data_IF_435462562083
#
_entry.id   IF_435462562083
#
_cell.length_a   1.000
_cell.length_b   1.000
_cell.length_c   1.000
_cell.angle_alpha   90.00
_cell.angle_beta   90.00
_cell.angle_gamma   90.00
#
_symmetry.space_group_name_H-M   'P 1'
#
loop_
_entity.id
_entity.type
_entity.pdbx_description
1 polymer ?
#
# COMPACT_ATOMS: atom_id res chain seq x y z
N UNK A 1 -22.10 -20.18 -14.91
CA UNK A 1 -22.29 -19.04 -15.86
C UNK A 1 -22.34 -17.75 -15.35
N UNK A 2 -21.73 -17.26 -16.03
CA UNK A 2 -21.13 -15.56 -15.50
C UNK A 2 -21.32 -14.79 -16.49
N UNK A 3 -22.65 -13.37 -15.58
CA UNK A 3 -23.21 -12.78 -16.22
C UNK A 3 -22.19 -10.97 -15.62
N UNK A 4 -22.59 -10.21 -16.49
CA UNK A 4 -22.34 -8.81 -15.83
C UNK A 4 -23.05 -8.51 -14.16
N UNK A 5 -21.85 -8.07 -13.41
CA UNK A 5 -22.53 -7.78 -11.93
C UNK A 5 -22.26 -9.02 -10.97
N UNK A 6 -22.21 -10.41 -11.59
CA UNK A 6 -21.63 -11.24 -10.99
C UNK A 6 -20.17 -11.09 -10.60
N UNK A 7 -20.10 -11.89 -9.00
CA UNK A 7 -18.81 -11.34 -7.79
C UNK A 7 -18.43 -12.74 -8.32
N UNK A 8 -16.95 -13.08 -8.16
CA UNK A 8 -16.21 -13.78 -8.18
C UNK A 8 -15.00 -13.98 -7.48
N UNK A 9 -14.66 -15.18 -6.84
CA UNK A 9 -13.33 -15.22 -5.95
C UNK A 9 -12.24 -15.35 -6.71
N UNK A 10 -11.18 -14.65 -6.49
CA UNK A 10 -9.86 -14.48 -7.25
C UNK A 10 -8.65 -15.53 -6.80
N UNK A 11 -8.29 -16.72 -7.42
CA UNK A 11 -7.44 -17.69 -7.23
C UNK A 11 -6.40 -17.21 -7.56
N UNK A 12 -5.87 -16.75 -8.10
CA UNK A 12 -4.32 -15.84 -8.24
C UNK A 12 -3.42 -15.12 -7.23
N UNK A 13 -2.00 -14.57 -7.65
CA UNK A 13 -1.23 -14.42 -6.49
C UNK A 13 -1.54 -12.96 -7.03
N UNK A 14 -2.18 -12.51 -7.37
CA UNK A 14 -2.45 -10.85 -7.60
C UNK A 14 -3.07 -10.00 -6.78
N UNK A 15 -3.34 -10.57 -5.67
CA UNK A 15 -3.44 -9.78 -3.79
C UNK A 15 -5.00 -10.08 -4.35
N UNK A 16 -5.83 -9.57 -5.14
CA UNK A 16 -7.13 -9.91 -5.36
C UNK A 16 -8.01 -10.82 -4.65
N UNK A 17 -8.90 -10.33 -3.83
CA UNK A 17 -9.78 -11.28 -3.57
C UNK A 17 -11.51 -12.08 -4.22
N UNK A 18 -11.59 -10.39 -4.59
CA UNK A 18 -12.96 -10.08 -5.12
C UNK A 18 -13.28 -9.32 -6.47
N UNK A 19 -13.73 -9.82 -7.56
CA UNK A 19 -13.81 -9.03 -8.68
C UNK A 19 -15.46 -9.20 -9.02
N UNK A 20 -15.98 -7.92 -9.69
CA UNK A 20 -17.15 -7.93 -9.99
C UNK A 20 -16.59 -7.97 -11.14
N UNK A 21 -17.65 -8.66 -12.40
CA UNK A 21 -17.57 -8.53 -13.47
C UNK A 21 -18.45 -7.50 -14.29
N UNK A 22 -17.54 -6.53 -14.90
CA UNK A 22 -18.43 -5.09 -15.49
C UNK A 22 -19.00 -6.35 -17.22
N UNK A 23 -18.47 -6.87 -17.91
CA UNK A 23 -18.44 -7.36 -18.97
C UNK A 23 -17.68 -8.38 -19.49
N UNK A 24 -18.75 -9.39 -20.51
CA UNK A 24 -18.76 -10.43 -20.71
C UNK A 24 -17.96 -10.01 -22.67
N UNK A 25 -16.63 -10.32 -22.71
CA UNK A 25 -15.81 -10.22 -24.31
C UNK A 25 -16.36 -11.36 -24.82
N UNK A 26 -16.22 -11.32 -26.51
CA UNK A 26 -16.05 -12.58 -27.49
C UNK A 26 -17.70 -12.13 -28.43
N UNK A 27 -18.24 -11.44 -28.55
CA UNK A 27 -19.04 -10.62 -29.66
C UNK A 27 -20.27 -9.58 -29.34
N UNK A 28 -20.61 -9.67 -30.25
CA UNK A 28 -21.78 -8.81 -30.34
C UNK A 28 -23.07 -9.63 -29.53
N UNK A 29 -23.73 -8.69 -28.21
CA UNK A 29 -25.18 -9.39 -27.62
C UNK A 29 -24.43 -10.68 -26.71
N UNK A 30 -23.17 -11.02 -26.39
CA UNK A 30 -22.97 -12.20 -25.64
C UNK A 30 -23.23 -11.59 -24.35
N UNK A 31 -24.06 -12.20 -23.57
CA UNK A 31 -24.32 -11.87 -22.12
C UNK A 31 -23.73 -13.02 -21.37
N UNK A 32 -23.40 -14.10 -21.21
CA UNK A 32 -22.73 -14.76 -20.46
C UNK A 32 -21.50 -15.50 -20.64
N UNK A 33 -20.55 -15.42 -19.73
CA UNK A 33 -19.29 -16.46 -19.45
C UNK A 33 -19.11 -17.76 -19.43
N UNK A 34 -18.19 -18.67 -19.65
CA UNK A 34 -18.01 -20.30 -19.41
C UNK A 34 -16.73 -19.91 -19.15
N UNK A 35 -16.23 -21.11 -18.37
CA UNK A 35 -14.74 -21.53 -18.44
C UNK A 35 -14.19 -21.30 -19.75
N UNK A 36 -13.13 -20.51 -19.50
CA UNK A 36 -12.14 -20.39 -20.89
C UNK A 36 -12.31 -18.76 -21.65
N UNK A 37 -13.60 -18.03 -21.36
CA UNK A 37 -13.79 -16.77 -21.49
C UNK A 37 -13.06 -15.84 -21.00
N UNK A 38 -13.00 -14.87 -21.86
CA UNK A 38 -12.30 -13.53 -21.04
C UNK A 38 -13.58 -12.45 -21.15
N UNK A 39 -13.63 -11.76 -19.90
CA UNK A 39 -14.20 -10.71 -18.94
C UNK A 39 -13.42 -10.04 -18.57
N UNK A 40 -13.92 -8.79 -18.64
CA UNK A 40 -14.04 -7.04 -18.13
C UNK A 40 -14.26 -7.53 -16.48
N UNK A 41 -13.32 -7.36 -15.52
CA UNK A 41 -13.59 -7.31 -14.01
C UNK A 41 -12.70 -6.21 -13.21
N UNK A 42 -13.82 -5.35 -12.58
CA UNK A 42 -13.35 -4.31 -11.59
C UNK A 42 -13.72 -5.00 -10.14
N UNK A 43 -11.69 -4.67 -9.78
CA UNK A 43 -11.92 -5.71 -8.33
C UNK A 43 -12.87 -4.98 -7.32
N UNK A 44 -13.16 -5.56 -6.12
CA UNK A 44 -13.72 -4.97 -5.23
C UNK A 44 -12.85 -5.31 -4.09
N UNK A 45 -12.12 -6.30 -3.80
CA UNK A 45 -11.43 -6.03 -2.79
C UNK A 45 -10.05 -7.19 -2.92
N UNK A 46 -9.28 -6.42 -2.04
CA UNK A 46 -7.75 -6.88 -2.48
C UNK A 46 -7.01 -7.17 -0.86
N UNK A 47 -6.00 -8.22 -0.88
CA UNK A 47 -5.56 -8.37 0.15
C UNK A 47 -4.45 -7.15 0.34
N UNK A 48 -4.42 -6.50 1.90
CA UNK A 48 -3.70 -5.30 2.39
C UNK A 48 -2.34 -5.50 2.05
N UNK A 49 -1.61 -5.43 1.07
CA UNK A 49 -0.25 -5.91 0.75
C UNK A 49 0.74 -4.99 1.30
N UNK A 50 0.20 -4.10 2.21
CA UNK A 50 1.60 -2.73 2.73
C UNK A 50 1.87 -3.64 4.04
N UNK A 51 3.25 -3.98 3.48
CA UNK A 51 3.95 -4.40 4.69
C UNK A 51 4.36 -2.94 5.93
N UNK A 52 4.03 -2.29 5.14
CA UNK A 52 4.29 -0.81 5.97
C UNK A 52 3.28 -0.04 7.09
N UNK A 53 3.16 0.30 8.05
CA UNK A 53 2.17 0.15 8.85
C UNK A 53 2.64 1.51 9.91
N UNK A 54 1.81 2.61 10.14
CA UNK A 54 1.50 3.69 10.78
C UNK A 54 2.96 3.64 12.17
N UNK A 55 3.64 4.56 12.43
CA UNK A 55 4.68 4.09 13.68
C UNK A 55 5.64 3.32 12.82
N UNK A 56 5.69 2.93 12.05
CA UNK A 56 7.33 1.78 11.37
C UNK A 56 8.26 3.19 11.26
N UNK A 57 9.84 2.64 11.04
CA UNK A 57 10.51 3.31 10.81
C UNK A 57 11.45 2.88 9.66
N UNK A 58 10.99 3.51 8.02
CA UNK A 58 11.71 3.08 6.99
C UNK A 58 12.68 4.10 6.59
N UNK A 59 13.30 3.35 5.45
CA UNK A 59 14.48 3.41 4.48
C UNK A 59 13.93 3.85 3.42
N UNK A 60 14.58 5.33 2.68
CA UNK A 60 14.23 5.27 2.03
C UNK A 60 15.07 5.10 0.46
N UNK A 61 14.36 4.59 -0.46
CA UNK A 61 15.24 3.72 -1.42
C UNK A 61 15.88 4.66 -2.98
N UNK A 62 14.69 5.55 -2.81
CA UNK A 62 15.00 6.35 -4.21
C UNK A 62 14.47 7.84 -3.82
N UNK A 63 14.92 8.96 -5.27
CA UNK A 63 14.58 10.01 -4.68
C UNK A 63 15.89 10.94 -4.16
N UNK A 64 14.98 12.42 -3.91
CA UNK A 64 16.71 12.99 -3.14
C UNK A 64 16.50 13.48 -1.37
N UNK A 65 15.41 12.40 -0.73
CA UNK A 65 16.16 11.85 0.06
C UNK A 65 16.48 10.75 0.70
N UNK A 66 16.90 9.70 -0.84
CA UNK A 66 17.40 8.29 -0.66
C UNK A 66 18.55 7.98 0.24
N UNK A 67 18.57 7.04 1.16
CA UNK A 67 19.76 6.74 2.28
C UNK A 67 19.24 7.36 3.56
N UNK A 68 17.49 8.27 3.63
CA UNK A 68 17.43 8.97 5.22
C UNK A 68 16.51 8.00 5.43
N UNK A 69 16.26 7.70 6.58
CA UNK A 69 15.44 6.64 7.59
C UNK A 69 14.39 7.60 8.52
N UNK A 70 13.03 7.59 8.59
CA UNK A 70 11.80 8.08 9.04
C UNK A 70 10.57 7.62 9.59
N UNK A 71 10.08 8.34 10.28
CA UNK A 71 8.97 7.00 11.18
C UNK A 71 7.86 7.65 10.20
N UNK A 72 6.92 6.47 10.05
CA UNK A 72 5.63 6.89 9.39
C UNK A 72 4.56 7.23 10.11
N UNK A 73 4.27 8.44 9.63
CA UNK A 73 3.15 9.31 10.24
C UNK A 73 2.01 8.42 10.03
N UNK A 74 1.73 8.25 8.32
CA UNK A 74 -0.15 7.88 8.06
C UNK A 74 0.08 6.96 7.11
N UNK A 75 0.05 6.13 6.39
CA UNK A 75 -0.23 5.38 5.66
C UNK A 75 -2.03 5.80 4.68
N UNK A 76 -1.55 5.85 3.31
CA UNK A 76 -2.66 6.01 2.69
C UNK A 76 -3.10 5.25 1.61
N UNK A 77 -3.87 4.14 2.23
CA UNK A 77 -3.65 3.00 1.20
C UNK A 77 -4.54 2.61 -0.11
N UNK A 78 -5.73 3.31 0.04
CA UNK A 78 -6.22 4.21 -1.56
C UNK A 78 -5.17 4.30 -2.77
N UNK A 79 -3.89 4.74 -1.94
CA UNK A 79 -3.62 5.82 -3.18
C UNK A 79 -1.63 5.02 -3.15
N UNK A 80 -1.21 4.11 -2.18
CA UNK A 80 -0.68 2.99 -2.67
C UNK A 80 0.66 3.94 -1.83
N UNK A 81 0.43 5.29 -0.86
CA UNK A 81 1.27 6.41 -0.44
C UNK A 81 1.35 6.64 0.93
N UNK A 82 2.43 7.04 1.39
CA UNK A 82 2.80 7.32 2.98
C UNK A 82 3.36 8.10 3.24
N UNK A 83 3.00 9.04 4.63
CA UNK A 83 3.99 10.20 4.86
C UNK A 83 4.88 9.82 5.83
N UNK A 84 6.13 10.23 5.79
CA UNK A 84 7.22 9.97 6.55
C UNK A 84 7.79 10.94 6.94
N UNK A 85 7.85 11.02 8.48
CA UNK A 85 8.58 12.42 8.98
C UNK A 85 9.76 12.91 8.39
N UNK A 86 10.04 14.40 8.59
CA UNK A 86 11.39 15.48 7.87
C UNK A 86 11.38 14.65 6.53
N UNK A 87 10.69 13.89 5.92
CA UNK A 87 10.84 13.33 4.03
C UNK A 87 10.27 13.65 3.38
N UNK A 88 10.55 14.43 2.10
CA UNK A 88 10.21 14.57 0.68
C UNK A 88 9.44 16.22 1.32
N UNK A 89 9.75 16.65 2.12
CA UNK A 89 9.51 18.41 2.43
C UNK A 89 9.32 19.31 1.13
N UNK A 90 8.54 19.28 0.99
CA UNK A 90 7.95 20.18 -0.13
C UNK A 90 7.36 21.68 0.32
N UNK A 91 7.57 22.78 -0.53
CA UNK A 91 6.71 24.27 -0.32
C UNK A 91 5.57 24.28 -1.27
N UNK A 92 4.53 24.45 -0.04
CA UNK A 92 3.29 24.39 -0.77
C UNK A 92 2.61 26.22 -0.68
N UNK A 93 2.19 26.50 -1.35
CA UNK A 93 1.77 28.18 -1.60
C UNK A 93 0.42 27.73 -0.35
N UNK A 94 0.00 28.61 0.75
CA UNK A 94 -1.39 28.80 1.12
C UNK A 94 -1.78 29.86 1.17
N UNK A 95 -3.49 29.72 1.05
CA UNK A 95 -3.88 31.25 1.25
C UNK A 95 -4.30 31.94 2.40
N UNK A 96 -4.57 32.37 2.65
CA UNK A 96 -5.01 32.91 4.43
C UNK A 96 -5.99 32.53 4.95
N UNK A 97 -6.11 31.62 6.21
CA UNK A 97 -6.99 30.71 6.94
C UNK A 97 -6.92 31.04 7.91
N UNK A 98 -8.01 30.79 8.50
CA UNK A 98 -8.04 30.77 10.14
C UNK A 98 -6.43 30.25 10.99
N UNK A 99 -5.72 29.55 10.53
CA UNK A 99 -4.96 28.56 11.74
C UNK A 99 -3.64 29.72 10.91
N UNK A 100 -3.54 30.55 9.60
CA UNK A 100 -2.47 30.85 9.12
C UNK A 100 -2.80 32.56 8.49
N UNK A 101 -3.10 33.56 9.07
CA UNK A 101 -4.12 34.88 8.70
C UNK A 101 -3.46 34.94 7.49
N UNK A 102 -1.88 34.86 7.71
CA UNK A 102 -0.93 35.67 6.36
C UNK A 102 -0.88 34.84 5.42
N UNK A 103 -1.11 34.28 5.13
CA UNK A 103 -1.04 32.76 4.34
C UNK A 103 1.11 32.78 3.82
N UNK A 104 1.17 32.55 3.03
CA UNK A 104 3.02 32.16 2.31
C UNK A 104 3.18 30.79 2.15
N UNK A 105 4.19 30.87 2.18
CA UNK A 105 4.54 29.51 2.04
C UNK A 105 5.20 28.53 3.04
N UNK A 106 3.89 27.35 2.74
CA UNK A 106 4.14 26.59 4.13
C UNK A 106 5.24 25.13 3.72
N UNK A 107 6.22 24.48 4.16
CA UNK A 107 6.88 23.16 4.14
C UNK A 107 5.98 22.42 4.84
N UNK A 108 5.69 21.46 4.45
CA UNK A 108 5.11 20.26 4.62
C UNK A 108 5.94 18.68 4.18
N UNK A 109 5.25 17.87 4.74
CA UNK A 109 5.68 16.48 4.02
C UNK A 109 4.48 16.55 2.80
N UNK A 110 5.30 15.42 1.80
CA UNK A 110 4.24 14.82 0.66
C UNK A 110 4.65 13.21 0.97
N UNK A 111 3.43 12.55 0.73
CA UNK A 111 3.76 11.23 0.75
C UNK A 111 4.43 10.77 -0.66
N UNK A 112 5.04 9.64 -0.31
CA UNK A 112 5.58 8.70 -1.05
C UNK A 112 5.25 7.56 -1.01
N UNK A 113 5.49 6.70 -2.47
CA UNK A 113 4.88 5.98 -2.67
C UNK A 113 5.65 4.73 -2.04
N UNK A 114 5.02 3.96 -1.38
CA UNK A 114 4.94 2.94 -0.77
C UNK A 114 6.43 1.93 -1.72
N UNK A 115 5.93 1.40 -2.31
CA UNK A 115 7.89 0.75 -3.41
C UNK A 115 8.97 1.27 -3.26
N UNK A 116 9.32 2.69 -3.22
CA UNK A 116 10.17 3.63 -2.79
C UNK A 116 10.95 3.75 -0.94
N UNK A 117 9.98 2.54 -0.35
CA UNK A 117 10.55 2.62 1.21
C UNK A 117 10.52 1.41 1.47
N UNK A 118 11.28 0.72 2.02
CA UNK A 118 11.71 -0.69 3.24
C UNK A 118 11.49 -0.32 4.67
N UNK A 119 11.00 -1.38 5.31
CA UNK A 119 11.12 -1.13 6.64
C UNK A 119 12.54 -1.20 6.89
N UNK A 120 13.03 -1.02 8.22
CA UNK A 120 14.40 -0.82 8.44
C UNK A 120 14.03 -2.09 9.71
N UNK A 121 14.88 -2.65 9.49
CA UNK A 121 15.35 -3.92 10.96
C UNK A 121 15.63 -3.36 12.36
N UNK A 122 15.12 -3.57 13.08
CA UNK A 122 15.41 -2.85 14.94
C UNK A 122 16.55 -3.18 15.31
N UNK A 123 17.62 -4.67 14.80
CA UNK A 123 18.80 -4.80 15.08
C UNK A 123 19.28 -4.48 14.56
N UNK A 124 19.63 -4.34 13.25
CA UNK A 124 20.87 -3.88 12.62
C UNK A 124 20.63 -2.63 11.81
N UNK A 125 19.32 -1.90 11.81
CA UNK A 125 19.41 -0.57 11.55
C UNK A 125 19.47 -0.89 10.00
N UNK A 126 19.35 -1.74 9.34
CA UNK A 126 19.22 -1.61 7.71
C UNK A 126 18.10 -2.19 7.08
N UNK A 127 17.76 -1.78 5.61
CA UNK A 127 16.68 -2.15 5.42
C UNK A 127 16.30 -3.55 4.83
N UNK A 128 15.21 -4.07 5.41
CA UNK A 128 14.97 -5.34 5.24
C UNK A 128 13.54 -5.90 4.66
N UNK A 129 13.38 -6.93 4.08
CA UNK A 129 12.52 -7.83 3.86
C UNK A 129 11.72 -8.05 4.71
N UNK A 130 9.61 -8.01 4.93
CA UNK A 130 9.07 -8.05 6.06
C UNK A 130 8.75 -10.12 5.62
N UNK A 131 8.28 -10.66 6.34
CA UNK A 131 8.07 -11.55 6.83
C UNK A 131 6.62 -11.67 7.62
N UNK A 132 6.34 -12.44 7.52
CA UNK A 132 4.76 -12.87 8.28
C UNK A 132 4.88 -13.90 9.11
N UNK A 133 4.89 -14.45 10.39
CA UNK A 133 4.84 -16.01 10.96
C UNK A 133 3.59 -15.84 11.79
N UNK A 134 3.47 -17.05 12.36
CA UNK A 134 2.08 -17.03 13.01
C UNK A 134 2.81 -16.79 14.60
N UNK A 135 1.68 -16.00 15.64
CA UNK A 135 2.16 -15.69 16.78
C UNK A 135 2.56 -17.07 17.19
N UNK A 136 3.24 -16.92 18.71
CA UNK A 136 2.90 -18.19 19.94
C UNK A 136 1.06 -18.76 20.01
N UNK A 137 0.63 -17.78 20.07
CA UNK A 137 -0.25 -17.89 20.56
C UNK A 137 -1.28 -18.70 19.74
N UNK A 138 -0.84 -18.77 18.11
CA UNK A 138 -1.58 -19.71 16.85
C UNK A 138 -2.84 -18.47 16.27
N UNK A 139 -2.99 -17.50 17.33
CA UNK A 139 -3.91 -16.58 16.60
C UNK A 139 -4.13 -15.13 15.70
N UNK A 140 -3.02 -15.05 15.87
CA UNK A 140 -2.30 -13.72 15.18
C UNK A 140 -0.88 -13.82 14.30
N UNK A 141 -0.88 -12.86 12.85
CA UNK A 141 0.11 -13.02 12.59
C UNK A 141 1.13 -12.04 12.58
N UNK A 142 2.59 -12.53 13.36
CA UNK A 142 3.45 -11.43 13.72
C UNK A 142 4.45 -11.13 12.68
N UNK A 143 5.03 -9.79 12.20
CA UNK A 143 5.71 -9.01 11.17
C UNK A 143 7.02 -9.62 11.77
N UNK A 144 8.23 -9.66 11.20
CA UNK A 144 9.55 -10.19 11.18
C UNK A 144 10.37 -9.64 10.00
N UNK A 145 11.50 -9.10 10.63
CA UNK A 145 12.79 -8.78 9.28
C UNK A 145 13.50 -10.04 9.45
N UNK A 146 13.32 -10.63 8.11
CA UNK A 146 13.64 -11.40 6.80
C UNK A 146 15.41 -12.09 7.34
N UNK A 147 15.78 -10.65 7.74
CA UNK A 147 17.63 -11.04 8.05
C UNK A 147 17.58 -11.35 9.37
N UNK A 148 17.54 -10.73 10.22
CA UNK A 148 17.34 -10.97 11.68
C UNK A 148 16.68 -11.83 12.47
N UNK A 149 15.59 -12.73 11.53
CA UNK A 149 14.13 -12.68 12.26
C UNK A 149 13.92 -12.41 13.44
N UNK A 150 13.89 -10.99 13.62
CA UNK A 150 13.67 -10.04 14.76
C UNK A 150 12.37 -9.94 14.72
N UNK A 151 11.12 -9.51 15.91
CA UNK A 151 10.08 -9.09 15.15
C UNK A 151 9.72 -7.23 15.02
N UNK A 152 9.25 -7.11 14.20
CA UNK A 152 8.96 -5.77 13.78
C UNK A 152 7.30 -5.37 14.41
N UNK A 153 7.20 -4.39 15.32
CA UNK A 153 6.12 -4.15 16.07
C UNK A 153 5.25 -2.82 15.28
#
# INVERSE_FOLDING_TARGET
MIQAESRLTVCDNSGAKEALCIRVLGGTKRRYASVGDVIVVSIKSVIPSSDIKKGDTVYVNSGEDKGKTGRVLKVLVKEGRALVEGINMVSKSTKPNAKNPQGGIVKQEAPIHISNLNPVDPKTGKPTRVGRRESSDGRTFVRYAKKSGEEIK
#
